data_IF_320342185588
#
_entry.id   IF_320342185588
#
_cell.length_a   1.000
_cell.length_b   1.000
_cell.length_c   1.000
_cell.angle_alpha   90.00
_cell.angle_beta   90.00
_cell.angle_gamma   90.00
#
_symmetry.space_group_name_H-M   'P 1'
#
loop_
_entity.id
_entity.type
_entity.pdbx_description
1 polymer ?
#
# COMPACT_ATOMS: atom_id res chain seq x y z
N UNK A 1 -28.02 5.11 21.55
CA UNK A 1 -26.91 4.07 21.15
C UNK A 1 -25.92 5.02 20.51
N UNK A 2 -24.59 5.21 21.01
CA UNK A 2 -23.25 5.89 20.80
C UNK A 2 -22.94 4.35 19.70
N UNK A 3 -22.75 3.96 18.49
CA UNK A 3 -22.34 3.81 17.69
C UNK A 3 -20.47 3.86 17.95
N UNK A 4 -20.27 2.71 18.82
CA UNK A 4 -18.66 2.79 18.86
C UNK A 4 -18.51 2.84 17.70
N UNK A 5 -17.17 4.14 17.59
CA UNK A 5 -16.96 4.68 16.55
C UNK A 5 -16.01 3.35 15.67
N UNK A 6 -17.00 3.41 14.40
CA UNK A 6 -16.11 2.28 13.26
C UNK A 6 -14.86 3.17 13.06
N UNK A 7 -13.90 2.72 14.11
CA UNK A 7 -12.77 2.85 13.12
C UNK A 7 -12.96 2.50 12.08
N UNK A 8 -12.88 2.85 10.76
CA UNK A 8 -12.70 2.11 9.09
C UNK A 8 -10.82 1.88 9.58
N UNK A 9 -10.99 0.65 9.99
CA UNK A 9 -10.17 -0.32 9.54
C UNK A 9 -10.02 -0.33 8.26
N UNK A 10 -9.16 1.20 7.64
CA UNK A 10 -8.97 1.43 6.24
C UNK A 10 -8.09 0.32 6.08
N UNK A 11 -9.23 -0.82 5.68
CA UNK A 11 -8.53 -2.55 4.96
C UNK A 11 -8.24 -1.33 3.25
N UNK A 12 -7.13 -1.18 2.98
CA UNK A 12 -7.24 -0.91 1.94
C UNK A 12 -7.39 -2.04 1.00
N UNK A 13 -8.39 -1.62 -0.01
CA UNK A 13 -8.47 -2.90 -1.06
C UNK A 13 -7.23 -3.15 -2.19
N UNK A 14 -6.57 -3.93 -1.37
CA UNK A 14 -5.56 -4.07 -2.41
C UNK A 14 -5.89 -5.32 -3.38
N UNK A 15 -5.72 -5.70 -5.11
CA UNK A 15 -5.94 -6.42 -5.55
C UNK A 15 -4.93 -7.40 -5.82
N UNK A 16 -4.95 -8.67 -5.80
CA UNK A 16 -3.68 -9.48 -5.26
C UNK A 16 -2.74 -9.20 -5.80
N UNK A 17 -1.38 -9.13 -4.95
CA UNK A 17 -0.33 -8.73 -5.69
C UNK A 17 0.12 -10.06 -5.99
N UNK A 18 0.58 -10.77 -6.96
CA UNK A 18 1.58 -12.01 -7.50
C UNK A 18 2.75 -11.57 -8.59
N UNK A 19 3.49 -13.15 -8.84
CA UNK A 19 4.19 -12.75 -9.46
C UNK A 19 3.86 -12.97 -11.03
N UNK A 20 2.80 -12.78 -11.20
CA UNK A 20 2.71 -12.25 -12.46
C UNK A 20 1.21 -10.87 -12.75
N UNK A 21 0.65 -11.12 -12.07
CA UNK A 21 0.14 -9.22 -11.56
C UNK A 21 0.99 -9.11 -10.81
N UNK A 22 1.53 -8.24 -11.37
CA UNK A 22 2.62 -7.11 -11.43
C UNK A 22 1.88 -5.50 -10.69
N UNK A 23 0.84 -5.19 -10.98
CA UNK A 23 -0.31 -4.07 -11.13
C UNK A 23 -1.04 -4.90 -9.27
N UNK A 24 -0.46 -3.08 -8.63
CA UNK A 24 -1.60 -3.21 -7.37
C UNK A 24 -2.03 -1.83 -7.66
N UNK A 25 -3.35 -1.94 -7.24
CA UNK A 25 -4.54 -0.94 -7.17
C UNK A 25 -5.13 -1.17 -5.44
N UNK A 26 -4.59 0.41 -4.60
CA UNK A 26 -4.72 0.40 -3.30
C UNK A 26 -5.85 1.83 -3.56
N UNK A 27 -6.64 1.34 -2.10
CA UNK A 27 -7.19 2.96 -1.92
C UNK A 27 -6.41 2.99 -0.18
N UNK A 28 -6.05 4.70 -0.04
CA UNK A 28 -5.73 5.46 1.03
C UNK A 28 -6.44 6.77 1.19
N UNK A 29 -6.13 7.58 1.82
CA UNK A 29 -6.89 8.70 2.11
C UNK A 29 -6.42 9.42 0.87
N UNK A 30 -7.26 10.66 0.69
CA UNK A 30 -7.15 11.04 -0.76
C UNK A 30 -5.57 12.30 -0.52
N UNK A 31 -5.27 12.79 -1.76
CA UNK A 31 -3.94 13.54 -2.12
C UNK A 31 -2.79 13.18 -0.77
N UNK A 32 -2.79 12.01 -0.76
CA UNK A 32 -2.04 11.69 0.39
C UNK A 32 -0.84 10.58 -0.44
N UNK A 33 0.23 10.82 -0.38
CA UNK A 33 2.06 10.29 -0.50
C UNK A 33 1.83 8.49 0.00
N UNK A 34 1.54 8.16 -0.77
CA UNK A 34 2.31 6.38 0.03
C UNK A 34 3.34 5.81 -0.69
N UNK A 35 4.31 5.35 0.45
CA UNK A 35 5.42 5.06 -0.14
C UNK A 35 5.71 3.51 -0.23
N UNK A 36 5.85 3.05 -1.01
CA UNK A 36 5.89 1.47 -1.45
C UNK A 36 7.81 1.35 -1.22
N UNK A 37 7.63 0.20 -0.47
CA UNK A 37 9.36 -0.57 -0.52
C UNK A 37 8.59 -1.67 -0.83
N UNK A 38 9.92 -2.55 -1.92
CA UNK A 38 9.88 -3.87 -2.00
C UNK A 38 11.56 -4.32 -1.16
N UNK A 39 11.07 -5.56 -0.70
CA UNK A 39 12.21 -6.29 0.55
C UNK A 39 13.13 -4.92 1.02
N UNK A 40 12.18 -3.68 1.38
CA UNK A 40 13.30 -2.94 2.56
C UNK A 40 13.65 -2.47 1.53
N UNK A 41 14.04 -2.60 0.19
CA UNK A 41 15.02 -1.54 -0.97
C UNK A 41 14.73 -0.42 -1.53
N UNK A 42 14.67 -0.12 -2.57
CA UNK A 42 13.99 0.96 -3.27
C UNK A 42 12.82 1.86 -2.94
N UNK A 43 12.68 2.79 -2.51
CA UNK A 43 11.45 3.76 -1.79
C UNK A 43 11.17 3.97 -3.25
N UNK A 44 9.79 3.66 -3.36
CA UNK A 44 9.11 4.20 -4.76
C UNK A 44 7.79 4.92 -3.74
N UNK A 45 7.57 6.17 -4.44
CA UNK A 45 6.39 7.19 -3.63
C UNK A 45 5.51 7.32 -4.78
N UNK A 46 4.08 7.09 -4.54
CA UNK A 46 2.85 7.16 -5.30
C UNK A 46 1.85 8.63 -4.49
N UNK A 47 1.52 9.11 -5.15
CA UNK A 47 0.53 10.14 -4.95
C UNK A 47 -0.60 9.70 -5.35
N UNK A 48 -1.93 9.84 -3.94
CA UNK A 48 -3.57 9.18 -4.00
C UNK A 48 -4.29 9.97 -4.87
N UNK A 49 -4.96 9.99 -5.55
CA UNK A 49 -5.95 10.73 -6.45
C UNK A 49 -6.89 11.07 -5.86
N UNK A 50 -7.67 12.34 -6.13
CA UNK A 50 -9.03 12.82 -5.11
C UNK A 50 -9.97 11.61 -4.37
N UNK A 51 -10.13 10.74 -4.94
CA UNK A 51 -10.46 9.62 -4.67
C UNK A 51 -10.21 8.74 -3.29
N UNK A 52 -8.93 9.04 -2.94
CA UNK A 52 -7.89 7.82 -2.43
C UNK A 52 -7.33 7.15 -3.63
N UNK A 53 -7.82 6.61 -4.42
CA UNK A 53 -7.06 5.30 -5.21
C UNK A 53 -5.77 5.78 -5.75
N UNK A 54 -4.68 5.03 -5.44
CA UNK A 54 -3.66 4.79 -6.49
C UNK A 54 -3.32 3.87 -6.92
N UNK A 55 -2.19 3.40 -8.08
CA UNK A 55 -1.85 2.73 -9.06
C UNK A 55 -0.26 2.68 -9.34
N UNK A 56 0.07 0.92 -8.74
CA UNK A 56 1.67 1.09 -8.83
C UNK A 56 1.93 -0.24 -9.76
N UNK A 57 2.96 0.08 -10.44
CA UNK A 57 3.47 -1.23 -11.49
C UNK A 57 4.46 -1.29 -11.14
N UNK A 58 4.98 -3.05 -10.54
CA UNK A 58 6.26 -3.29 -9.80
C UNK A 58 6.76 -3.60 -11.38
N UNK A 59 8.22 -3.73 -11.63
CA UNK A 59 8.67 -3.86 -12.63
C UNK A 59 9.04 -5.81 -12.56
N UNK A 60 9.45 -6.31 -11.68
CA UNK A 60 9.32 -7.58 -11.13
C UNK A 60 9.26 -7.87 -9.85
N UNK A 61 8.30 -9.13 -9.24
CA UNK A 61 8.25 -9.79 -8.11
C UNK A 61 8.92 -11.03 -8.16
N UNK A 62 9.09 -11.21 -7.15
CA UNK A 62 9.37 -12.79 -7.24
C UNK A 62 8.82 -13.60 -6.12
N UNK A 63 8.55 -14.92 -6.07
CA UNK A 63 8.40 -15.22 -4.51
C UNK A 63 8.73 -15.47 -3.46
N UNK A 64 8.75 -14.89 -2.20
CA UNK A 64 9.37 -14.59 -0.84
C UNK A 64 9.21 -12.94 -1.22
N UNK A 65 9.38 -11.62 -2.69
CA UNK A 65 9.33 -10.43 -2.15
C UNK A 65 8.69 -9.73 -0.79
N UNK A 66 8.73 -9.25 -0.05
CA UNK A 66 7.97 -8.55 1.09
C UNK A 66 7.76 -6.97 0.16
N UNK A 67 6.70 -6.63 0.18
CA UNK A 67 6.48 -5.50 -0.39
C UNK A 67 5.48 -4.50 0.60
N UNK A 68 5.93 -3.44 1.35
CA UNK A 68 5.75 -2.55 2.31
C UNK A 68 4.95 -1.51 1.42
N UNK A 69 3.85 -1.02 2.33
CA UNK A 69 3.32 0.28 1.92
C UNK A 69 3.31 0.97 3.17
N UNK A 70 3.56 2.26 3.10
CA UNK A 70 3.94 3.50 4.13
C UNK A 70 3.54 4.45 3.65
N UNK A 71 2.96 5.55 4.90
CA UNK A 71 2.38 6.69 4.90
C UNK A 71 3.43 7.56 5.80
N UNK A 72 4.17 8.90 5.22
CA UNK A 72 4.62 9.81 6.20
C UNK A 72 4.15 10.26 7.18
N UNK A 73 4.00 10.01 8.19
CA UNK A 73 3.39 10.91 9.02
C UNK A 73 4.49 11.72 10.09
N UNK A 74 4.61 12.71 9.93
CA UNK A 74 5.66 13.91 10.18
C UNK A 74 6.84 13.41 10.53
N UNK A 75 8.24 12.76 10.61
CA UNK A 75 9.15 12.70 10.68
C UNK A 75 9.40 11.11 10.62
N UNK A 76 8.26 10.31 11.05
CA UNK A 76 7.95 8.65 10.87
C UNK A 76 7.27 8.44 9.26
N UNK A 77 7.66 7.11 9.30
CA UNK A 77 7.17 6.00 8.24
C UNK A 77 6.21 5.26 8.69
N UNK A 78 5.01 5.57 8.94
CA UNK A 78 3.63 4.72 9.36
C UNK A 78 3.38 3.33 8.27
N UNK A 79 3.90 2.06 8.53
CA UNK A 79 3.47 0.58 7.78
C UNK A 79 2.17 0.47 8.12
N UNK A 80 1.34 0.33 7.39
CA UNK A 80 0.21 0.32 7.02
C UNK A 80 -0.27 -1.14 6.60
N UNK A 81 0.45 -1.14 5.51
CA UNK A 81 0.15 -2.79 4.68
C UNK A 81 2.03 -3.28 4.48
N UNK A 82 1.85 -4.53 5.06
CA UNK A 82 2.90 -5.30 4.71
C UNK A 82 2.30 -6.72 3.91
N UNK A 83 2.42 -7.12 2.57
CA UNK A 83 2.28 -7.80 2.08
C UNK A 83 3.05 -8.91 1.50
N UNK A 84 3.28 -10.67 1.55
CA UNK A 84 4.56 -11.09 1.45
C UNK A 84 4.05 -11.95 -0.14
N UNK A 85 5.01 -11.72 -1.22
CA UNK A 85 4.42 -12.59 -2.07
C UNK A 85 4.64 -13.93 -1.88
N UNK A 86 3.55 -14.96 -2.23
CA UNK A 86 3.68 -16.10 -2.12
C UNK A 86 3.44 -17.14 -2.88
N UNK A 87 3.04 -16.60 -4.01
CA UNK A 87 3.36 -17.13 -5.04
C UNK A 87 3.05 -16.74 -6.49
#
# INVERSE_FOLDING_TARGET
MRYEDINPAFDPLFENITTEQLHVIGVYAPETKVYISLNDGRRSSVTTDIGGLFEYDFETLNVGDVIKFSVKNGTTYDVFLEEKIRE
#
